data_IF_388736760174
#
_entry.id   IF_388736760174
#
_cell.length_a   1.000
_cell.length_b   1.000
_cell.length_c   1.000
_cell.angle_alpha   90.00
_cell.angle_beta   90.00
_cell.angle_gamma   90.00
#
_symmetry.space_group_name_H-M   'P 1'
#
loop_
_entity.id
_entity.type
_entity.pdbx_description
1 polymer ?
#
# COMPACT_ATOMS: atom_id res chain seq x y z
N UNK A 1 2.09 4.57 10.90
CA UNK A 1 2.98 6.44 11.07
C UNK A 1 3.82 6.42 9.25
N UNK A 2 4.09 7.72 9.10
CA UNK A 2 4.50 8.31 8.10
C UNK A 2 5.81 8.38 7.81
N UNK A 3 7.01 7.81 7.28
CA UNK A 3 8.44 8.51 6.90
C UNK A 3 8.61 8.97 6.08
N UNK A 4 9.21 10.22 6.15
CA UNK A 4 9.95 11.47 4.89
C UNK A 4 11.00 11.05 4.77
N UNK A 5 11.49 11.43 3.63
CA UNK A 5 13.28 12.47 3.39
C UNK A 5 12.69 13.59 2.70
N UNK A 6 13.43 14.18 2.98
CA UNK A 6 13.51 15.81 2.54
C UNK A 6 14.98 16.19 1.76
N UNK A 7 14.74 16.51 0.64
CA UNK A 7 16.19 16.67 -0.52
C UNK A 7 16.19 18.86 -0.22
N UNK A 8 17.13 18.70 -0.48
CA UNK A 8 17.31 20.32 -0.34
C UNK A 8 18.52 20.54 -1.12
N UNK A 9 18.34 21.95 -1.71
CA UNK A 9 19.82 22.58 -2.50
C UNK A 9 20.67 22.99 -1.07
N UNK A 10 22.01 22.85 -1.24
CA UNK A 10 22.93 23.66 -0.73
C UNK A 10 22.36 24.82 0.27
N UNK A 11 21.89 25.85 -0.82
CA UNK A 11 20.80 26.76 0.09
C UNK A 11 19.63 26.58 0.95
N UNK A 12 19.63 25.73 0.93
CA UNK A 12 18.29 25.33 2.08
C UNK A 12 17.38 24.89 1.33
N UNK A 13 16.77 25.44 0.36
CA UNK A 13 15.53 25.37 -0.63
C UNK A 13 15.31 23.68 -0.88
N UNK A 14 14.26 23.79 -0.16
CA UNK A 14 13.48 22.05 -0.40
C UNK A 14 13.19 22.02 -2.25
N UNK A 15 13.72 20.45 -2.36
CA UNK A 15 13.64 20.60 -3.76
C UNK A 15 12.43 19.38 -4.34
N UNK A 16 12.48 18.28 -2.92
CA UNK A 16 11.73 17.22 -3.11
C UNK A 16 11.38 16.61 -1.60
N UNK A 17 10.30 16.05 -1.57
CA UNK A 17 10.00 15.12 -0.35
C UNK A 17 9.63 13.35 -1.29
N UNK A 18 10.55 12.81 -0.46
CA UNK A 18 9.67 11.40 -0.50
C UNK A 18 9.41 10.55 0.74
N UNK A 19 7.60 10.35 0.20
CA UNK A 19 7.35 10.25 1.62
C UNK A 19 6.42 8.77 1.47
N UNK A 20 6.75 7.81 2.70
CA UNK A 20 6.47 6.10 2.55
C UNK A 20 5.10 6.32 3.81
N UNK A 21 4.21 5.42 3.36
CA UNK A 21 2.94 5.67 4.27
C UNK A 21 2.20 4.35 3.73
N UNK A 22 1.65 3.17 4.76
CA UNK A 22 0.95 1.77 4.72
C UNK A 22 -0.23 2.43 4.32
N UNK A 23 -0.85 2.64 3.06
CA UNK A 23 -2.06 2.65 3.32
C UNK A 23 -2.97 2.56 1.57
N UNK A 24 -3.98 1.80 1.44
CA UNK A 24 -4.25 0.86 0.17
C UNK A 24 -4.87 2.58 -0.28
N UNK A 25 -5.11 2.64 -1.66
CA UNK A 25 -5.05 3.90 -2.72
C UNK A 25 -6.39 3.58 -3.29
N UNK A 26 -7.37 3.37 -2.51
CA UNK A 26 -8.80 2.55 -2.55
C UNK A 26 -9.87 3.78 -2.65
N UNK A 27 -9.72 4.75 -2.18
CA UNK A 27 -11.25 5.61 -1.75
C UNK A 27 -11.84 5.88 -2.97
N UNK A 28 -11.08 6.08 -4.09
CA UNK A 28 -11.40 6.67 -5.52
C UNK A 28 -12.66 5.58 -5.99
N UNK A 29 -12.48 4.18 -5.65
CA UNK A 29 -12.59 2.98 -6.41
C UNK A 29 -13.78 2.62 -6.64
N UNK A 30 -14.64 3.50 -6.60
CA UNK A 30 -16.46 3.27 -6.85
C UNK A 30 -16.71 4.74 -7.99
N UNK A 31 -16.32 5.85 -8.25
CA UNK A 31 -16.19 6.94 -8.67
C UNK A 31 -16.30 6.99 -10.15
N UNK A 32 -15.85 5.54 -10.51
CA UNK A 32 -15.31 5.49 -12.26
C UNK A 32 -14.84 6.91 -12.73
N UNK A 33 -13.69 7.40 -12.29
CA UNK A 33 -13.01 8.42 -12.36
C UNK A 33 -11.18 8.18 -12.75
N UNK A 34 -10.47 8.57 -13.87
CA UNK A 34 -9.15 8.67 -12.94
C UNK A 34 -8.49 9.75 -11.85
N UNK A 35 -7.65 8.97 -10.87
CA UNK A 35 -7.61 9.77 -9.25
C UNK A 35 -6.00 9.48 -9.26
N UNK A 36 -5.76 10.39 -8.33
CA UNK A 36 -4.35 10.03 -7.56
C UNK A 36 -4.72 9.14 -6.30
N UNK A 37 -6.19 9.76 -6.26
CA UNK A 37 -6.82 8.96 -4.71
C UNK A 37 -6.14 9.98 -3.68
N UNK A 38 -5.77 9.16 -2.62
CA UNK A 38 -5.61 10.31 -0.96
C UNK A 38 -3.79 10.32 -1.46
N UNK A 39 -3.01 9.69 -2.17
CA UNK A 39 -1.92 9.42 -2.20
C UNK A 39 -1.52 10.66 -3.39
N UNK A 40 -1.99 10.75 -4.30
CA UNK A 40 -2.07 11.75 -5.30
C UNK A 40 -2.69 13.52 -5.12
N UNK A 41 -3.41 13.35 -4.05
CA UNK A 41 -4.26 14.18 -3.31
C UNK A 41 -3.14 15.05 -2.41
N UNK A 42 -2.41 14.10 -1.60
CA UNK A 42 -1.37 14.63 -0.77
C UNK A 42 -0.15 15.01 -1.47
N UNK A 43 0.20 14.37 -2.67
CA UNK A 43 1.44 14.90 -3.40
C UNK A 43 0.91 16.50 -3.98
N UNK A 44 -0.23 16.81 -4.17
CA UNK A 44 -0.54 17.55 -4.79
C UNK A 44 -0.86 19.21 -4.04
N UNK A 45 -1.01 18.63 -2.66
CA UNK A 45 -1.33 19.91 -1.83
C UNK A 45 -0.04 20.07 -1.23
N UNK A 46 0.99 19.06 -0.94
CA UNK A 46 2.14 19.49 -0.62
C UNK A 46 2.84 20.06 -1.61
N UNK A 47 2.95 19.87 -3.42
CA UNK A 47 4.00 20.80 -3.48
C UNK A 47 2.75 21.75 -3.98
N UNK A 48 1.40 22.35 -4.12
CA UNK A 48 1.11 23.25 -4.36
C UNK A 48 1.79 24.57 -3.23
N UNK A 49 1.66 23.47 -1.47
CA UNK A 49 2.09 24.74 -0.58
C UNK A 49 3.80 25.40 -0.45
N UNK A 50 4.47 24.43 -1.07
CA UNK A 50 5.82 25.00 -1.77
C UNK A 50 5.64 25.89 -3.06
N UNK A 51 4.28 26.30 -3.90
CA UNK A 51 4.60 27.07 -4.99
C UNK A 51 4.75 26.49 -6.02
N UNK A 52 5.08 24.98 -5.96
CA UNK A 52 4.76 23.86 -7.23
C UNK A 52 6.09 23.82 -7.73
N UNK A 53 7.41 24.26 -6.60
CA UNK A 53 8.34 24.29 -6.55
C UNK A 53 9.36 23.51 -6.09
N UNK A 54 8.60 21.91 -5.85
CA UNK A 54 9.37 20.85 -5.12
C UNK A 54 8.49 19.82 -5.88
N UNK A 55 8.67 18.39 -5.69
CA UNK A 55 8.08 17.34 -6.40
C UNK A 55 8.03 16.38 -4.53
N UNK A 56 6.58 16.11 -4.41
CA UNK A 56 6.36 15.05 -3.57
C UNK A 56 5.91 13.70 -3.89
N UNK A 57 6.85 12.88 -3.83
CA UNK A 57 7.17 11.27 -4.18
C UNK A 57 6.27 10.66 -3.35
N UNK A 58 5.18 9.91 -3.60
CA UNK A 58 4.58 8.94 -2.59
C UNK A 58 5.19 7.77 -3.30
N UNK A 59 5.05 7.12 -1.87
CA UNK A 59 5.58 5.18 -1.74
C UNK A 59 4.24 4.50 -1.07
N UNK A 60 4.23 3.52 -1.59
CA UNK A 60 3.42 2.85 -0.81
C UNK A 60 3.87 1.79 0.11
N UNK A 61 3.76 2.07 1.49
CA UNK A 61 4.23 1.28 2.40
C UNK A 61 3.29 -0.12 2.62
N UNK A 62 3.93 -1.32 3.51
CA UNK A 62 3.29 -2.39 3.47
C UNK A 62 1.76 -2.04 3.59
N UNK A 63 0.66 -2.26 2.64
CA UNK A 63 -0.58 -2.02 3.01
C UNK A 63 -1.34 -2.59 2.65
N UNK A 64 -0.91 -4.02 2.23
CA UNK A 64 -2.14 -5.06 1.99
C UNK A 64 -3.09 -5.52 2.53
N UNK A 65 -3.06 -5.20 4.30
CA UNK A 65 -4.00 -5.00 5.29
C UNK A 65 -4.55 -3.98 5.96
N UNK A 66 -4.15 -2.63 5.07
CA UNK A 66 -4.51 -1.45 5.73
C UNK A 66 -5.12 -0.93 4.52
N UNK A 67 -6.66 -0.55 5.10
CA UNK A 67 -7.38 0.32 4.39
C UNK A 67 -7.67 1.86 5.02
N UNK A 68 -7.83 3.35 3.74
CA UNK A 68 -7.95 4.11 4.26
C UNK A 68 -8.86 4.03 5.61
N UNK A 69 -9.00 5.10 6.60
CA UNK A 69 -9.56 4.87 8.12
C UNK A 69 -11.09 5.50 7.79
N UNK A 70 -11.30 6.50 6.88
CA UNK A 70 -12.32 7.43 6.55
C UNK A 70 -12.73 7.04 5.24
N UNK A 71 -13.79 5.56 5.29
CA UNK A 71 -13.67 4.86 4.18
C UNK A 71 -15.63 4.44 4.38
N UNK A 72 -16.07 5.30 4.77
CA UNK A 72 -17.76 4.88 4.99
C UNK A 72 -18.51 5.09 4.15
N UNK A 73 -17.95 5.84 3.13
CA UNK A 73 -19.19 6.49 1.73
C UNK A 73 -18.99 4.69 0.73
N UNK A 74 -17.58 3.88 0.77
CA UNK A 74 -18.11 2.89 0.37
C UNK A 74 -18.26 1.92 0.32
N UNK A 75 -18.76 1.63 2.00
CA UNK A 75 -19.55 1.32 2.45
C UNK A 75 -21.25 1.25 2.21
N UNK A 76 -21.69 2.57 2.42
CA UNK A 76 -23.01 2.70 2.38
C UNK A 76 -23.45 2.56 0.41
N UNK A 77 -22.65 3.23 -0.53
CA UNK A 77 -22.88 2.76 -1.57
C UNK A 77 -22.68 1.27 -2.07
N UNK A 78 -21.98 0.19 -1.23
CA UNK A 78 -21.62 -0.72 -1.49
C UNK A 78 -23.65 -1.48 -1.20
N UNK A 79 -24.19 -1.54 0.26
CA UNK A 79 -25.02 -1.40 0.34
C UNK A 79 -26.41 -1.64 -0.50
N UNK A 80 -26.04 0.26 -0.88
CA UNK A 80 -27.34 0.19 -2.00
C UNK A 80 -27.19 -0.24 -3.01
N UNK A 81 -26.13 -0.65 -3.59
CA UNK A 81 -25.67 -1.46 -4.88
C UNK A 81 -26.35 -2.91 -4.56
N UNK A 82 -25.88 -3.69 -3.58
CA UNK A 82 -25.78 -4.87 -2.73
C UNK A 82 -27.78 -4.85 -2.99
N UNK A 83 -28.71 -3.92 -2.26
CA UNK A 83 -30.04 -4.16 -2.40
C UNK A 83 -30.65 -3.96 -4.15
N UNK A 84 -29.69 -2.79 -4.51
CA UNK A 84 -30.66 -2.40 -6.45
C UNK A 84 -30.41 -4.35 -6.91
N UNK A 85 -29.45 -4.95 -6.51
CA UNK A 85 -29.38 -6.14 -7.17
C UNK A 85 -30.33 -7.56 -6.61
N UNK A 86 -30.33 -7.36 -5.33
CA UNK A 86 -31.03 -8.26 -4.95
C UNK A 86 -32.77 -8.15 -5.23
N UNK A 87 -32.74 -7.06 -6.07
CA UNK A 87 -34.85 -7.13 -6.77
C UNK A 87 -34.54 -7.25 -7.63
N UNK A 88 -33.69 -7.83 -8.41
CA UNK A 88 -33.79 -8.64 -9.39
C UNK A 88 -32.80 -9.96 -9.98
N UNK A 89 -32.73 -10.15 -8.35
CA UNK A 89 -32.41 -11.83 -7.60
C UNK A 89 -30.94 -12.04 -8.16
N UNK A 90 -30.17 -11.09 -8.16
CA UNK A 90 -28.98 -11.13 -7.90
C UNK A 90 -28.18 -11.12 -6.74
N UNK A 91 -27.46 -12.29 -6.22
CA UNK A 91 -26.78 -11.91 -4.82
C UNK A 91 -25.02 -11.30 -5.14
N UNK A 92 -24.86 -9.96 -4.81
CA UNK A 92 -23.42 -9.38 -5.07
C UNK A 92 -22.40 -9.39 -4.11
N UNK A 93 -23.32 -9.33 -2.80
CA UNK A 93 -22.88 -9.63 -1.39
C UNK A 93 -21.01 -9.95 -0.98
N UNK A 94 -20.62 -10.94 -1.83
CA UNK A 94 -19.61 -12.07 -1.92
C UNK A 94 -19.44 -11.94 -3.27
N UNK A 95 -19.81 -10.87 -4.11
CA UNK A 95 -18.72 -10.89 -5.18
C UNK A 95 -19.25 -9.55 -5.80
N UNK A 96 -18.52 -8.57 -5.54
CA UNK A 96 -18.88 -7.14 -5.82
C UNK A 96 -18.50 -6.57 -7.38
N UNK A 97 -18.82 -6.00 -8.36
CA UNK A 97 -18.92 -5.75 -9.59
C UNK A 97 -17.24 -4.82 -9.25
N UNK A 98 -16.69 -4.53 -11.02
CA UNK A 98 -15.72 -3.71 -10.05
C UNK A 98 -16.19 -1.99 -10.59
N UNK A 99 -15.85 -1.18 -10.07
CA UNK A 99 -16.03 0.30 -10.16
C UNK A 99 -17.26 0.60 -9.41
N UNK A 100 -17.61 1.77 -10.12
CA UNK A 100 -19.46 2.12 -9.60
C UNK A 100 -19.94 1.68 -10.39
N UNK A 101 -19.83 0.49 -11.11
CA UNK A 101 -20.70 -0.60 -12.09
C UNK A 101 -22.09 -0.85 -11.02
N UNK A 102 -22.67 -0.63 -11.46
CA UNK A 102 -24.40 -0.58 -11.21
C UNK A 102 -24.86 0.31 -10.52
N UNK A 103 -24.17 1.41 -9.81
CA UNK A 103 -25.38 2.83 -9.17
C UNK A 103 -25.55 3.40 -10.11
N UNK A 104 -27.05 3.42 -9.75
CA UNK A 104 -27.39 4.90 -10.87
C UNK A 104 -27.16 6.13 -9.59
N UNK A 105 -26.51 6.90 -10.61
CA UNK A 105 -25.86 8.11 -10.32
C UNK A 105 -26.89 9.25 -10.39
N UNK A 106 -27.97 8.94 -11.33
CA UNK A 106 -29.15 9.80 -11.59
C UNK A 106 -29.59 10.33 -9.62
N UNK A 107 -29.24 8.57 -8.85
CA UNK A 107 -30.22 8.90 -7.54
C UNK A 107 -29.68 9.81 -6.73
N UNK A 108 -30.27 11.07 -6.11
CA UNK A 108 -29.46 12.02 -4.96
C UNK A 108 -29.19 11.71 -4.15
N UNK A 109 -29.10 9.73 -3.48
CA UNK A 109 -28.54 9.81 -2.67
C UNK A 109 -26.98 9.13 -3.18
N UNK A 110 -27.13 7.97 -3.87
CA UNK A 110 -25.55 7.88 -4.31
C UNK A 110 -24.78 9.27 -5.01
N UNK A 111 -25.64 10.16 -5.65
CA UNK A 111 -24.65 11.47 -6.18
C UNK A 111 -24.13 12.04 -4.83
N UNK A 112 -24.95 12.63 -3.44
CA UNK A 112 -24.59 13.01 -2.27
C UNK A 112 -23.49 12.18 -1.92
N UNK A 113 -23.54 10.67 -1.83
CA UNK A 113 -22.54 9.52 -1.20
C UNK A 113 -20.94 10.22 -2.10
N UNK A 114 -21.37 9.69 -3.34
CA UNK A 114 -20.42 9.89 -4.21
C UNK A 114 -19.31 11.08 -4.11
N UNK A 115 -19.96 12.21 -3.63
CA UNK A 115 -19.67 13.44 -3.45
C UNK A 115 -19.08 13.65 -2.26
N UNK A 116 -19.90 13.09 -1.44
CA UNK A 116 -18.76 12.93 0.00
C UNK A 116 -17.57 12.49 0.07
N UNK A 117 -17.37 11.34 -0.74
CA UNK A 117 -16.02 10.74 -1.33
C UNK A 117 -14.79 11.39 -2.43
N UNK A 118 -15.24 12.00 -2.68
CA UNK A 118 -14.06 12.91 -3.35
C UNK A 118 -14.05 14.26 -1.66
N UNK A 119 -14.95 14.56 -1.65
CA UNK A 119 -14.03 15.46 -0.05
C UNK A 119 -13.81 15.14 0.90
N UNK A 120 -13.65 13.42 1.27
CA UNK A 120 -13.20 12.79 2.42
C UNK A 120 -11.59 12.32 1.89
N UNK A 121 -11.69 12.08 0.28
CA UNK A 121 -10.41 11.69 -0.45
C UNK A 121 -9.39 13.13 -0.08
N UNK A 122 -9.93 13.86 -0.61
CA UNK A 122 -9.01 15.90 -0.51
C UNK A 122 -9.14 15.45 1.02
N UNK A 123 -9.65 15.44 2.03
CA UNK A 123 -9.49 15.88 3.20
C UNK A 123 -8.64 15.00 3.58
N UNK A 124 -8.40 13.60 3.49
CA UNK A 124 -7.48 12.85 4.46
C UNK A 124 -6.10 13.20 3.44
N UNK A 125 -6.25 13.50 2.34
CA UNK A 125 -5.13 14.07 1.32
C UNK A 125 -4.30 15.20 1.98
N UNK A 126 -5.21 16.60 2.34
CA UNK A 126 -4.33 17.53 3.52
C UNK A 126 -4.26 17.00 4.61
N UNK A 127 -4.76 16.34 5.46
CA UNK A 127 -4.30 15.82 6.82
C UNK A 127 -2.64 15.05 6.65
N UNK A 128 -2.39 14.23 5.53
CA UNK A 128 -1.57 13.01 5.62
C UNK A 128 -0.19 14.33 4.95
N UNK A 129 -0.90 15.41 4.11
CA UNK A 129 -0.09 16.05 3.82
C UNK A 129 0.83 17.38 4.86
N UNK A 130 -0.42 17.57 5.45
CA UNK A 130 0.22 18.41 6.66
C UNK A 130 1.00 17.21 7.92
N UNK A 131 0.79 16.30 7.74
CA UNK A 131 1.97 15.31 8.52
C UNK A 131 3.25 15.19 8.24
N UNK A 132 3.39 14.78 6.70
CA UNK A 132 3.97 15.14 5.93
C UNK A 132 5.17 16.26 6.18
N UNK A 133 4.50 17.48 5.93
CA UNK A 133 4.55 18.54 6.32
C UNK A 133 5.22 18.81 7.65
N UNK A 134 4.78 18.42 9.05
CA UNK A 134 5.47 18.29 10.56
C UNK A 134 6.52 17.82 10.23
N UNK A 135 6.50 16.61 9.54
CA UNK A 135 7.70 15.93 10.18
C UNK A 135 9.04 16.38 9.20
N UNK A 136 9.04 16.94 7.98
CA UNK A 136 9.62 17.85 7.50
C UNK A 136 10.33 19.09 8.34
N UNK A 137 9.35 19.63 8.90
CA UNK A 137 10.09 20.63 10.25
C UNK A 137 10.60 20.26 11.74
N UNK A 138 10.59 18.65 11.79
CA UNK A 138 11.19 18.26 12.43
C UNK A 138 12.61 17.65 11.96
N UNK A 139 12.71 17.80 10.84
CA UNK A 139 14.12 17.18 10.42
C UNK A 139 15.39 18.21 10.40
N UNK A 140 16.38 17.98 11.22
CA UNK A 140 17.42 19.22 11.82
C UNK A 140 18.28 18.71 11.74
N UNK A 141 19.23 17.48 10.82
CA UNK A 141 19.96 17.19 10.38
C UNK A 141 20.21 16.88 8.99
N UNK A 142 21.26 17.45 7.95
CA UNK A 142 20.76 17.20 6.75
C UNK A 142 22.43 16.84 6.43
N UNK A 143 22.61 16.07 5.74
CA UNK A 143 24.31 15.33 4.67
C UNK A 143 24.13 15.49 3.70
N UNK A 144 25.44 16.00 3.35
CA UNK A 144 25.58 16.63 1.97
C UNK A 144 26.62 15.82 1.16
N UNK A 145 26.75 14.57 1.72
CA UNK A 145 27.86 13.98 1.17
C UNK A 145 26.94 12.18 1.20
N UNK A 146 26.05 11.69 0.34
CA UNK A 146 25.38 10.51 0.41
C UNK A 146 25.70 9.50 0.20
N UNK A 147 26.72 8.67 0.01
CA UNK A 147 27.01 6.91 -0.69
C UNK A 147 26.03 6.23 -1.17
N UNK A 148 25.31 5.87 -2.19
CA UNK A 148 24.37 5.27 -2.76
C UNK A 148 24.76 3.74 -3.09
N UNK A 149 24.57 3.27 -2.16
CA UNK A 149 24.24 1.40 -2.66
C UNK A 149 22.91 0.93 -2.92
N UNK A 150 22.88 -0.07 -3.58
CA UNK A 150 21.95 -0.65 -4.75
C UNK A 150 21.95 -2.09 -4.47
N UNK A 151 21.16 -3.09 -4.13
CA UNK A 151 21.10 -4.54 -4.37
C UNK A 151 19.63 -5.05 -4.66
N UNK A 152 19.62 -6.06 -5.55
CA UNK A 152 18.33 -6.69 -5.57
C UNK A 152 18.60 -8.52 -5.42
N UNK A 153 17.15 -8.84 -4.94
CA UNK A 153 17.34 -10.61 -4.51
C UNK A 153 16.18 -11.18 -5.06
N UNK A 154 15.86 -12.31 -6.12
CA UNK A 154 14.52 -12.87 -6.00
C UNK A 154 14.69 -14.21 -4.89
N UNK A 155 13.64 -13.95 -4.53
CA UNK A 155 13.09 -15.39 -3.19
C UNK A 155 11.96 -16.21 -4.21
N UNK A 156 12.19 -17.10 -3.55
CA UNK A 156 11.10 -18.25 -4.33
C UNK A 156 10.66 -19.23 -2.79
N UNK A 157 8.90 -18.75 -2.95
CA UNK A 157 8.52 -19.39 -1.99
C UNK A 157 7.20 -19.96 -2.47
N UNK A 158 7.00 -21.39 -1.67
CA UNK A 158 5.91 -22.51 -2.21
C UNK A 158 4.48 -21.99 -2.63
N UNK A 159 4.14 -22.12 -3.70
CA UNK A 159 2.79 -21.77 -4.29
C UNK A 159 1.82 -22.69 -3.76
N UNK A 160 0.59 -22.72 -3.93
CA UNK A 160 -0.77 -23.03 -3.64
C UNK A 160 -1.82 -22.28 -4.44
N UNK A 161 -2.80 -23.04 -5.38
CA UNK A 161 -3.99 -22.39 -5.97
C UNK A 161 -5.31 -22.36 -5.33
N UNK A 162 -6.17 -21.85 -5.26
CA UNK A 162 -7.35 -21.88 -4.45
C UNK A 162 -8.94 -22.59 -5.29
N UNK A 163 -9.08 -23.42 -4.88
CA UNK A 163 -10.04 -24.22 -5.40
C UNK A 163 -11.52 -23.97 -5.24
N UNK A 164 -11.93 -22.81 -4.66
CA UNK A 164 -13.33 -22.78 -4.23
C UNK A 164 -13.23 -21.27 -4.38
N UNK A 165 -14.56 -20.76 -4.52
CA UNK A 165 -14.73 -19.27 -4.82
C UNK A 165 -15.13 -18.57 -3.87
N UNK A 166 -15.57 -17.50 -3.87
CA UNK A 166 -15.65 -16.45 -2.76
C UNK A 166 -15.19 -15.66 -2.17
N UNK A 167 -15.25 -14.18 -1.81
CA UNK A 167 -14.38 -13.05 -1.56
C UNK A 167 -14.03 -12.98 0.22
N UNK A 168 -15.00 -13.57 0.92
CA UNK A 168 -14.38 -13.65 2.52
C UNK A 168 -15.57 -14.70 3.23
N UNK A 169 -15.46 -14.64 4.62
CA UNK A 169 -16.27 -15.62 5.11
C UNK A 169 -16.58 -16.97 5.13
N UNK A 170 -16.07 -17.73 4.27
CA UNK A 170 -15.84 -19.12 4.28
C UNK A 170 -14.44 -19.61 3.66
N UNK A 171 -14.15 -20.77 4.67
CA UNK A 171 -13.09 -21.53 4.16
C UNK A 171 -12.48 -21.54 3.08
N UNK A 172 -11.40 -21.33 2.94
CA UNK A 172 -10.61 -21.48 1.62
C UNK A 172 -10.07 -23.02 1.21
N UNK A 173 -10.36 -24.00 -0.12
CA UNK A 173 -9.82 -24.90 -0.02
C UNK A 173 -8.37 -24.77 -1.22
N UNK A 174 -7.37 -25.59 -0.90
CA UNK A 174 -6.42 -25.24 -1.44
C UNK A 174 -5.17 -26.69 -2.12
N UNK A 175 -4.95 -26.78 -3.05
CA UNK A 175 -4.32 -27.33 -3.64
C UNK A 175 -2.63 -26.53 -4.07
N UNK A 176 -1.74 -28.06 -3.81
CA UNK A 176 -0.28 -27.78 -3.83
C UNK A 176 -0.29 -26.65 -5.73
N UNK A 177 0.93 -25.30 -5.99
CA UNK A 177 1.34 -25.39 -6.77
C UNK A 177 2.58 -24.80 -7.33
N UNK A 178 3.19 -24.70 -8.33
CA UNK A 178 4.85 -23.94 -8.53
C UNK A 178 4.79 -23.04 -7.91
N UNK A 179 5.70 -23.40 -7.20
CA UNK A 179 6.55 -22.09 -6.56
C UNK A 179 6.91 -20.43 -7.45
N UNK A 180 6.08 -19.31 -6.35
CA UNK A 180 6.16 -17.91 -6.75
C UNK A 180 7.13 -17.69 -6.27
N UNK A 181 7.80 -16.80 -7.65
CA UNK A 181 9.29 -15.66 -6.86
C UNK A 181 8.92 -14.49 -6.96
N UNK A 182 9.21 -14.24 -5.98
CA UNK A 182 9.17 -12.55 -5.09
C UNK A 182 10.59 -11.86 -5.56
N UNK A 183 10.49 -10.61 -6.40
CA UNK A 183 11.34 -9.76 -6.17
C UNK A 183 11.49 -8.71 -5.05
N UNK A 184 12.81 -8.92 -4.39
CA UNK A 184 12.85 -7.71 -3.33
C UNK A 184 14.37 -6.88 -3.91
N UNK A 185 14.09 -5.68 -3.49
CA UNK A 185 15.15 -4.91 -3.62
C UNK A 185 15.54 -3.63 -2.93
N UNK A 186 16.15 -3.22 -2.95
CA UNK A 186 17.12 -1.90 -1.55
C UNK A 186 17.82 -1.28 -2.53
N UNK A 187 17.62 0.52 -2.37
CA UNK A 187 18.14 1.50 -2.10
C UNK A 187 18.99 2.12 -0.58
N UNK A 188 20.23 1.97 -0.86
CA UNK A 188 20.20 2.13 0.93
C UNK A 188 20.93 4.13 0.42
N UNK A 189 20.74 4.95 0.87
CA UNK A 189 20.93 6.17 1.10
C UNK A 189 21.64 6.43 3.02
N UNK A 190 23.08 6.26 2.22
CA UNK A 190 24.08 6.06 3.44
C UNK A 190 23.47 5.32 4.85
N UNK A 191 22.53 5.52 5.93
CA UNK A 191 21.89 5.28 7.17
C UNK A 191 20.47 5.09 6.76
N UNK A 192 19.87 5.14 5.36
CA UNK A 192 18.40 4.65 5.39
C UNK A 192 18.11 3.77 4.11
N UNK A 193 17.64 2.39 4.68
CA UNK A 193 17.41 1.54 3.89
C UNK A 193 15.92 2.06 2.89
N UNK A 194 15.93 2.06 1.97
CA UNK A 194 14.67 2.21 1.47
C UNK A 194 14.62 0.10 0.54
N UNK A 195 13.66 -0.35 1.65
CA UNK A 195 13.72 -1.35 0.97
C UNK A 195 12.48 -1.99 0.21
N UNK A 196 12.28 -3.06 -0.82
CA UNK A 196 11.11 -3.13 -1.93
C UNK A 196 10.69 -4.27 -2.15
N UNK A 197 9.46 -5.07 -1.67
CA UNK A 197 9.03 -5.74 -2.62
C UNK A 197 7.95 -5.34 -3.65
N UNK A 198 7.77 -6.69 -4.68
CA UNK A 198 6.77 -6.75 -5.73
C UNK A 198 5.66 -7.24 -5.95
N UNK A 199 5.19 -7.08 -4.39
CA UNK A 199 3.90 -7.40 -4.24
C UNK A 199 3.21 -6.98 -3.04
N UNK A 200 2.07 -7.04 -2.76
CA UNK A 200 0.94 -6.32 -2.42
C UNK A 200 0.91 -7.12 -0.23
N UNK A 201 2.01 -6.34 0.76
CA UNK A 201 2.84 -6.96 1.68
C UNK A 201 1.82 -6.67 2.81
N UNK A 202 0.98 -7.64 4.03
CA UNK A 202 0.54 -6.99 5.41
C UNK A 202 1.83 -6.18 6.17
N UNK A 203 1.37 -5.11 6.68
CA UNK A 203 1.98 -4.43 7.52
C UNK A 203 2.34 -4.70 8.61
N UNK A 204 2.39 -6.12 9.11
CA UNK A 204 2.92 -6.59 10.41
C UNK A 204 4.35 -7.46 9.45
N UNK A 205 4.23 -7.55 8.60
CA UNK A 205 5.75 -7.82 8.10
C UNK A 205 6.81 -7.07 7.71
N UNK A 206 6.20 -5.94 7.44
CA UNK A 206 7.38 -4.52 7.78
C UNK A 206 7.68 -3.90 8.75
N UNK A 207 6.46 -4.30 9.86
CA UNK A 207 7.18 -3.75 11.50
C UNK A 207 7.95 -4.92 11.40
N UNK A 208 8.05 -6.08 11.64
CA UNK A 208 8.97 -6.88 11.94
C UNK A 208 10.60 -6.64 11.03
N UNK A 209 10.39 -6.28 9.75
CA UNK A 209 11.54 -5.67 9.46
C UNK A 209 11.85 -4.79 10.07
N UNK A 210 11.64 -3.59 9.92
CA UNK A 210 11.66 -2.53 11.17
C UNK A 210 12.65 -2.59 12.39
N UNK A 211 11.66 -3.55 12.95
CA UNK A 211 12.40 -3.95 14.71
C UNK A 211 13.74 -4.90 13.99
N UNK A 212 13.69 -5.66 13.48
CA UNK A 212 15.26 -6.36 13.17
C UNK A 212 16.41 -5.77 12.35
N UNK A 213 15.94 -4.90 11.52
CA UNK A 213 16.90 -3.93 10.94
C UNK A 213 17.73 -3.51 11.75
N UNK A 214 19.23 -3.26 11.37
CA UNK A 214 20.06 -2.08 12.20
C UNK A 214 20.17 -1.04 12.11
N UNK A 215 19.36 -0.58 11.20
CA UNK A 215 18.80 1.21 11.02
C UNK A 215 17.27 1.23 11.34
N UNK A 216 17.31 2.58 12.03
CA UNK A 216 16.21 2.81 12.51
C UNK A 216 15.12 3.60 11.67
N UNK A 217 15.66 3.92 10.99
CA UNK A 217 15.10 4.69 9.58
C UNK A 217 14.48 3.89 8.57
N UNK A 218 14.30 2.52 8.66
CA UNK A 218 14.17 1.53 7.31
C UNK A 218 12.71 1.87 7.03
N UNK A 219 12.56 1.37 5.74
CA UNK A 219 11.38 2.30 4.95
C UNK A 219 11.30 0.36 4.16
N UNK A 220 10.03 -0.18 3.81
CA UNK A 220 9.52 -0.84 2.63
C UNK A 220 8.27 0.23 1.91
N UNK A 221 8.58 -0.01 0.90
CA UNK A 221 8.23 0.20 -0.51
C UNK A 221 7.54 -1.25 -1.08
N UNK A 222 6.24 -1.36 -1.31
CA UNK A 222 5.68 -1.95 -1.47
C UNK A 222 4.97 -2.35 -3.02
N UNK A 223 4.44 -3.04 -3.82
CA UNK A 223 4.48 -3.02 -5.58
C UNK A 223 4.91 -2.27 -6.31
N UNK A 224 6.34 -2.11 -6.16
CA UNK A 224 7.73 -2.01 -6.67
C UNK A 224 8.24 -3.24 -7.86
N UNK A 225 9.04 -2.68 -8.95
CA UNK A 225 9.37 -3.46 -9.72
C UNK A 225 8.74 -4.77 -10.79
N UNK A 226 7.46 -4.67 -11.24
CA UNK A 226 6.09 -5.48 -11.25
C UNK A 226 5.27 -5.78 -10.22
N UNK A 227 4.67 -7.17 -10.86
CA UNK A 227 3.39 -7.39 -10.10
C UNK A 227 3.51 -8.68 -9.79
N UNK A 228 4.32 -9.49 -9.06
CA UNK A 228 4.07 -10.57 -8.24
C UNK A 228 2.89 -11.75 -8.43
N UNK A 229 2.67 -12.80 -9.11
CA UNK A 229 1.43 -13.68 -8.97
C UNK A 229 1.05 -14.40 -7.61
N UNK A 230 1.78 -13.37 -6.51
CA UNK A 230 1.26 -14.25 -5.38
C UNK A 230 -0.56 -13.90 -4.77
N UNK A 231 -0.81 -12.96 -5.19
CA UNK A 231 -1.88 -12.01 -4.66
C UNK A 231 -1.04 -11.30 -3.40
N UNK A 232 -1.51 -11.53 -2.32
CA UNK A 232 -1.78 -10.84 -0.94
C UNK A 232 -0.60 -11.68 -0.25
N UNK A 233 0.23 -10.83 0.85
CA UNK A 233 1.17 -12.18 1.33
C UNK A 233 1.00 -11.79 2.82
N UNK A 234 0.03 -12.69 3.32
CA UNK A 234 -0.31 -12.22 5.08
C UNK A 234 1.09 -12.69 5.38
N UNK A 235 1.30 -12.11 6.67
CA UNK A 235 1.98 -12.05 7.47
C UNK A 235 1.58 -13.83 8.55
N UNK A 236 2.35 -14.76 9.27
CA UNK A 236 2.42 -15.95 9.29
C UNK A 236 1.04 -16.53 10.09
N UNK A 237 1.28 -14.79 10.77
CA UNK A 237 -0.15 -15.33 11.89
C UNK A 237 -1.95 -15.01 11.62
N UNK A 238 -1.78 -14.35 10.01
CA UNK A 238 -2.76 -14.23 9.44
C UNK A 238 -3.53 -15.70 8.68
N UNK A 239 -2.48 -16.43 8.24
CA UNK A 239 -3.13 -17.49 7.54
C UNK A 239 -4.60 -18.10 8.66
N UNK A 240 -5.40 -18.80 7.81
CA UNK A 240 -6.21 -19.41 8.81
C UNK A 240 -7.66 -17.83 8.52
N UNK A 241 -7.61 -16.76 8.86
CA UNK A 241 -8.19 -15.86 8.86
C UNK A 241 -8.81 -16.17 7.34
N UNK A 242 -10.45 -15.59 7.03
CA UNK A 242 -11.22 -16.18 6.48
C UNK A 242 -11.62 -14.83 5.25
N UNK A 243 -10.29 -13.95 5.12
CA UNK A 243 -10.55 -12.63 4.73
C UNK A 243 -10.23 -12.50 3.65
N UNK A 244 -10.42 -11.71 2.49
CA UNK A 244 -10.05 -11.51 1.12
C UNK A 244 -8.81 -11.57 0.33
N UNK A 245 -7.87 -10.88 1.59
CA UNK A 245 -6.38 -11.10 1.29
C UNK A 245 -5.88 -12.62 2.04
N UNK A 246 -5.69 -13.12 2.49
CA UNK A 246 -5.52 -14.51 3.39
C UNK A 246 -6.26 -15.31 1.90
N UNK A 247 -7.35 -15.23 1.41
CA UNK A 247 -7.83 -16.16 0.69
C UNK A 247 -7.34 -16.33 -0.39
N UNK A 248 -6.95 -14.60 -1.33
CA UNK A 248 -6.51 -14.56 -2.19
C UNK A 248 -4.99 -15.24 -2.80
N UNK A 249 -4.80 -15.08 -1.33
CA UNK A 249 -2.70 -15.48 -0.90
C UNK A 249 -2.70 -16.77 -1.88
N UNK A 250 -1.95 -16.51 -3.28
CA UNK A 250 -0.85 -18.07 -3.65
C UNK A 250 0.45 -18.48 -3.14
N UNK A 251 0.37 -17.73 -2.16
CA UNK A 251 1.91 -18.59 -1.52
C UNK A 251 1.13 -19.49 -0.23
N UNK A 252 2.10 -20.63 0.29
CA UNK A 252 1.80 -21.34 1.36
C UNK A 252 2.13 -21.01 2.67
N UNK A 253 1.87 -21.28 3.98
CA UNK A 253 1.74 -20.70 5.00
C UNK A 253 2.94 -20.93 5.48
N UNK A 254 3.54 -19.76 6.39
CA UNK A 254 4.99 -20.09 6.95
C UNK A 254 6.62 -20.14 5.95
N UNK A 255 6.22 -19.58 4.90
CA UNK A 255 7.79 -19.41 3.84
C UNK A 255 8.02 -17.58 4.12
N UNK A 256 6.61 -17.13 3.54
CA UNK A 256 6.70 -15.83 2.64
C UNK A 256 7.39 -14.79 3.49
N UNK A 257 6.86 -14.61 4.75
CA UNK A 257 7.16 -13.76 5.99
C UNK A 257 8.75 -13.87 5.97
N UNK A 258 8.97 -14.92 6.58
CA UNK A 258 10.69 -14.56 7.18
C UNK A 258 11.57 -14.39 5.68
N UNK A 259 11.02 -15.42 4.38
CA UNK A 259 11.75 -14.94 3.17
C UNK A 259 12.06 -13.74 2.97
N UNK A 260 11.14 -12.70 3.05
CA UNK A 260 10.87 -11.28 2.55
C UNK A 260 11.99 -10.96 3.74
N UNK A 261 11.68 -10.97 5.21
CA UNK A 261 12.21 -10.20 5.81
C UNK A 261 13.69 -10.47 6.13
N UNK A 262 14.21 -11.72 5.87
CA UNK A 262 15.49 -12.17 6.02
C UNK A 262 15.97 -11.79 5.16
N UNK A 263 15.34 -12.14 3.53
CA UNK A 263 16.44 -11.86 2.39
C UNK A 263 16.55 -10.14 1.92
N UNK A 264 15.51 -9.15 2.53
CA UNK A 264 15.78 -7.53 2.65
C UNK A 264 17.01 -7.10 3.74
N UNK A 265 17.17 -7.73 4.82
CA UNK A 265 17.94 -7.94 6.04
C UNK A 265 19.28 -8.19 5.17
N UNK A 266 19.45 -8.93 4.65
CA UNK A 266 20.49 -9.41 4.19
C UNK A 266 21.44 -8.55 2.94
N UNK A 267 20.41 -7.90 1.96
CA UNK A 267 20.91 -6.93 1.03
C UNK A 267 21.19 -5.42 2.03
N UNK A 268 20.48 -5.39 2.90
CA UNK A 268 21.22 -4.35 3.96
C UNK A 268 22.40 -4.76 4.64
N UNK A 269 22.71 -6.07 4.67
CA UNK A 269 24.03 -6.08 5.02
C UNK A 269 25.11 -5.96 4.36
N UNK A 270 24.99 -7.04 2.82
CA UNK A 270 25.68 -6.76 1.63
C UNK A 270 25.87 -4.92 1.22
N UNK A 271 24.87 -4.35 1.25
CA UNK A 271 25.50 -3.26 0.77
C UNK A 271 26.02 -2.40 1.41
N UNK A 272 26.34 -2.90 2.96
CA UNK A 272 27.42 -1.74 3.81
C UNK A 272 28.49 -2.50 4.77
N UNK A 273 29.35 -3.63 3.69
CA UNK A 273 30.15 -4.81 4.30
C UNK A 273 30.83 -5.16 2.98
#
# INVERSE_FOLDING_TARGET
TVAVICFKTMDNKPIAVYYNYAMHAVAAGQLDMISGDVPGTTSKYIEDTFDNEIIAVWSTGASGDQNPIYFNQTYELRDIRIKEYAKRGEDISNAMPPGGTGLDRNNPQVAKLMQQQKDIIISMGQMLGEEVQHVMRNIKRYETVIPINTGSKIITCPGRNRLNKGRAGYEGKYEDADPIELRLGLIMLDNIPITSVNAEIFNYIAVRLKNESPYTRTMMATITNGTARSGYIPNDAAYGFQTFEVLSSRLKPGYAESAIVNGLLDLINEATH
#
